data_IF_988749776451
#
_entry.id   IF_988749776451
#
_cell.length_a   1.000
_cell.length_b   1.000
_cell.length_c   1.000
_cell.angle_alpha   90.00
_cell.angle_beta   90.00
_cell.angle_gamma   90.00
#
_symmetry.space_group_name_H-M   'P 1'
#
loop_
_entity.id
_entity.type
_entity.pdbx_description
1 polymer ?
#
# COMPACT_ATOMS: atom_id res chain seq x y z
N UNK A 1 0.88 -5.56 2.94
CA UNK A 1 1.68 -5.31 1.80
C UNK A 1 2.38 -6.16 0.70
N UNK A 2 2.92 -7.18 2.09
CA UNK A 2 4.34 -8.19 1.26
C UNK A 2 3.23 -8.83 0.18
N UNK A 3 1.90 -9.32 0.24
CA UNK A 3 1.33 -10.10 -0.46
C UNK A 3 1.17 -9.13 -2.23
N UNK A 4 0.66 -8.00 -2.36
CA UNK A 4 1.03 -7.06 -3.32
C UNK A 4 2.34 -7.15 -3.60
N UNK A 5 3.40 -7.16 -2.99
CA UNK A 5 4.46 -6.49 -3.42
C UNK A 5 4.69 -8.20 -4.28
N UNK A 6 4.85 -9.45 -3.66
CA UNK A 6 4.56 -10.20 -4.85
C UNK A 6 4.20 -10.41 -6.11
N UNK A 7 2.73 -10.28 -6.01
CA UNK A 7 2.51 -9.96 -6.99
C UNK A 7 2.62 -9.29 -8.08
N UNK A 8 3.11 -7.91 -7.72
CA UNK A 8 3.49 -6.98 -8.82
C UNK A 8 4.78 -7.67 -10.03
N UNK A 9 5.88 -8.27 -9.80
CA UNK A 9 5.85 -8.88 -10.96
C UNK A 9 5.06 -9.78 -12.39
N UNK A 10 3.67 -10.43 -11.94
CA UNK A 10 2.90 -11.07 -12.65
C UNK A 10 1.74 -9.95 -13.00
N UNK A 11 1.57 -8.96 -12.38
CA UNK A 11 0.92 -7.53 -12.63
C UNK A 11 1.52 -6.73 -14.17
N UNK A 12 3.01 -6.52 -13.91
CA UNK A 12 3.87 -6.09 -14.77
C UNK A 12 3.90 -7.13 -15.91
N UNK A 13 3.63 -7.92 -15.84
CA UNK A 13 4.07 -9.08 -17.01
C UNK A 13 2.53 -9.24 -18.13
N UNK A 14 1.56 -8.04 -17.59
CA UNK A 14 0.15 -7.94 -18.76
C UNK A 14 0.18 -7.10 -19.60
N UNK A 15 1.32 -6.28 -19.21
CA UNK A 15 1.24 -5.08 -20.01
C UNK A 15 -0.21 -3.63 -19.37
N UNK A 16 -0.39 -3.99 -19.13
CA UNK A 16 -1.57 -3.36 -18.57
C UNK A 16 -1.01 -2.31 -17.49
N UNK A 17 -1.87 -0.90 -17.15
CA UNK A 17 -1.86 -0.03 -16.02
C UNK A 17 -1.83 -0.51 -14.97
N UNK A 18 -0.97 -1.02 -13.63
CA UNK A 18 -0.73 -1.61 -12.51
C UNK A 18 -0.76 -0.89 -11.04
N UNK A 19 -1.29 -1.48 -10.13
CA UNK A 19 -0.64 -0.72 -8.76
C UNK A 19 -1.17 -1.75 -7.73
N UNK A 20 -1.26 -1.20 -6.54
CA UNK A 20 -1.40 -1.71 -5.47
C UNK A 20 -1.85 -0.90 -4.10
N UNK A 21 -2.80 -1.23 -3.76
CA UNK A 21 -3.74 -0.96 -2.38
C UNK A 21 -3.59 -1.74 -1.54
N UNK A 22 -2.94 -1.77 0.06
CA UNK A 22 -2.59 -2.51 0.94
C UNK A 22 -3.00 -2.07 2.03
N UNK A 23 -3.93 -3.00 3.41
CA UNK A 23 -4.11 -2.96 4.31
C UNK A 23 -2.68 -2.75 5.42
N UNK A 24 -3.22 -2.25 6.27
CA UNK A 24 -2.09 -1.77 7.27
C UNK A 24 -2.27 -2.85 8.51
N UNK A 25 -2.89 -4.41 8.44
CA UNK A 25 -2.51 -5.37 9.50
C UNK A 25 -1.65 -6.45 9.73
N UNK A 26 -1.65 -6.47 11.00
CA UNK A 26 -0.46 -7.54 10.82
C UNK A 26 -0.38 -8.59 10.51
N UNK A 27 -1.50 -9.48 10.32
CA UNK A 27 -1.71 -10.89 9.77
C UNK A 27 -3.41 -10.91 9.19
N UNK A 28 -3.39 -11.65 7.72
CA UNK A 28 -4.96 -11.84 7.94
C UNK A 28 -5.02 -13.62 8.52
N UNK A 29 -4.38 -13.83 9.37
CA UNK A 29 -4.64 -15.04 10.27
C UNK A 29 -5.72 -15.29 11.13
N UNK A 30 -6.22 -13.97 11.23
CA UNK A 30 -7.28 -13.88 12.51
C UNK A 30 -8.36 -13.19 11.66
N UNK A 31 -8.35 -13.62 10.52
CA UNK A 31 -9.97 -14.20 9.70
C UNK A 31 -10.07 -15.82 10.24
N UNK A 32 -10.26 -15.92 11.46
CA UNK A 32 -11.76 -17.45 11.61
C UNK A 32 -13.43 -16.78 11.07
N UNK A 33 -14.13 -17.58 10.90
CA UNK A 33 -15.15 -17.58 10.60
C UNK A 33 -15.73 -16.76 11.81
N UNK A 34 -16.26 -15.84 12.07
CA UNK A 34 -17.02 -15.22 13.36
C UNK A 34 -16.08 -14.52 14.46
N UNK A 35 -14.57 -14.19 14.17
CA UNK A 35 -14.11 -12.57 15.09
C UNK A 35 -14.57 -11.30 14.09
N UNK A 36 -15.11 -10.83 15.37
CA UNK A 36 -15.38 -9.35 14.84
C UNK A 36 -14.10 -8.70 14.90
N UNK A 37 -13.79 -7.80 14.02
CA UNK A 37 -12.76 -6.51 13.34
C UNK A 37 -11.99 -6.14 14.51
N UNK A 38 -12.33 -5.98 15.35
CA UNK A 38 -12.47 -5.25 16.95
C UNK A 38 -10.71 -5.97 17.76
N UNK A 39 -11.06 -6.80 17.40
CA UNK A 39 -9.35 -7.24 17.77
C UNK A 39 -8.37 -7.50 16.69
N UNK A 40 -8.16 -7.21 15.84
CA UNK A 40 -7.19 -6.67 14.67
C UNK A 40 -6.46 -5.66 15.16
N UNK A 41 -6.09 -5.23 16.27
CA UNK A 41 -4.85 -4.16 16.45
C UNK A 41 -3.76 -3.69 15.07
N UNK A 42 -4.31 -2.57 14.92
CA UNK A 42 -3.07 -2.12 14.08
C UNK A 42 -1.90 -2.38 14.27
N UNK A 43 -1.08 -2.47 13.16
CA UNK A 43 0.30 -2.79 13.09
C UNK A 43 0.49 -1.64 14.31
N UNK A 44 1.64 -1.81 14.84
CA UNK A 44 2.59 -0.71 15.22
C UNK A 44 3.55 -0.49 14.76
N UNK A 45 3.95 -1.41 13.79
CA UNK A 45 5.20 -1.21 12.65
C UNK A 45 4.80 -0.62 10.93
N UNK A 46 3.21 -0.51 11.30
CA UNK A 46 2.67 -0.14 9.70
C UNK A 46 2.84 1.63 9.98
N UNK A 47 3.89 2.34 10.12
CA UNK A 47 4.24 3.43 10.35
C UNK A 47 3.84 4.37 8.56
N UNK A 48 3.71 5.26 8.34
CA UNK A 48 4.02 6.11 7.30
C UNK A 48 5.19 5.70 6.52
N UNK A 49 6.48 5.70 7.06
CA UNK A 49 7.50 5.22 6.69
C UNK A 49 7.93 3.98 6.15
N UNK A 50 7.02 2.86 7.17
CA UNK A 50 7.23 2.05 6.55
C UNK A 50 6.37 1.34 5.60
N UNK A 51 5.05 1.96 5.33
CA UNK A 51 4.18 1.79 4.11
C UNK A 51 4.71 2.46 2.98
N UNK A 52 5.24 3.87 2.64
CA UNK A 52 6.00 4.13 1.89
C UNK A 52 7.41 3.87 1.21
N UNK A 53 7.32 2.49 2.25
CA UNK A 53 8.97 1.80 1.60
C UNK A 53 8.59 0.70 0.86
N UNK A 54 7.09 0.28 1.10
CA UNK A 54 6.67 -0.92 0.11
C UNK A 54 6.24 -0.17 -1.31
N UNK A 55 5.42 0.62 -0.94
CA UNK A 55 4.92 1.72 -1.97
C UNK A 55 6.44 2.10 -2.74
N UNK A 56 7.28 2.83 -2.75
CA UNK A 56 8.45 2.93 -3.50
C UNK A 56 8.81 1.29 -3.98
N UNK A 57 8.79 0.57 -3.56
CA UNK A 57 9.17 -1.41 -4.10
C UNK A 57 8.55 -1.05 -4.91
N UNK A 58 6.99 -1.28 -5.23
CA UNK A 58 5.88 -1.36 -6.04
C UNK A 58 6.41 -0.53 -7.48
N UNK A 59 6.67 0.87 -7.07
CA UNK A 59 6.61 2.14 -8.07
C UNK A 59 8.16 1.15 -8.92
N UNK A 60 8.90 1.22 -7.78
CA UNK A 60 10.43 0.60 -8.77
C UNK A 60 10.23 -0.60 -9.79
N UNK A 61 9.29 -1.76 -9.49
CA UNK A 61 8.24 -2.34 -10.60
C UNK A 61 7.79 -2.04 -11.14
N UNK A 62 7.25 -1.21 -11.70
CA UNK A 62 6.38 -0.23 -12.53
C UNK A 62 5.29 0.17 -11.70
N UNK A 63 4.61 0.02 -11.18
CA UNK A 63 3.51 0.10 -10.28
C UNK A 63 3.19 1.88 -11.06
N UNK A 64 2.14 2.00 -11.35
CA UNK A 64 1.79 3.67 -11.57
C UNK A 64 0.78 4.16 -10.93
N UNK A 65 -0.41 2.67 -10.48
CA UNK A 65 -1.34 3.33 -9.06
C UNK A 65 -1.05 2.67 -7.88
N UNK A 66 -0.87 3.54 -6.80
CA UNK A 66 -0.63 3.26 -5.58
C UNK A 66 -1.63 4.01 -4.20
N UNK A 67 -2.49 3.36 -3.59
CA UNK A 67 -3.37 3.88 -2.61
C UNK A 67 -3.03 3.05 -1.21
N UNK A 68 -4.12 3.04 -0.72
CA UNK A 68 -4.20 2.92 0.74
C UNK A 68 -5.74 2.13 1.08
N UNK A 69 -5.63 1.17 1.74
CA UNK A 69 -7.15 0.47 2.36
C UNK A 69 -7.34 0.97 3.93
N UNK A 70 -7.50 -0.31 4.34
CA UNK A 70 -7.63 -0.67 5.76
C UNK A 70 -6.21 -0.06 6.59
N UNK A 71 -6.50 1.10 7.62
CA UNK A 71 -5.28 1.01 8.64
C UNK A 71 -4.23 1.93 7.40
N UNK A 72 -4.63 2.04 6.49
CA UNK A 72 -3.90 3.16 5.79
C UNK A 72 -4.10 4.76 5.23
N UNK A 73 -4.24 5.45 6.85
CA UNK A 73 -5.03 6.27 6.90
C UNK A 73 -4.61 8.05 5.70
N UNK A 74 -4.97 9.45 5.96
CA UNK A 74 -4.74 9.97 5.42
C UNK A 74 -2.94 10.77 5.76
N UNK A 75 -2.56 10.37 7.07
CA UNK A 75 -0.80 10.10 7.26
C UNK A 75 0.02 9.36 6.41
N UNK A 76 -0.41 8.87 6.21
CA UNK A 76 0.34 7.29 5.51
C UNK A 76 0.49 8.05 4.10
N UNK A 77 -1.11 8.35 3.31
CA UNK A 77 -1.23 9.04 2.10
C UNK A 77 -0.08 10.39 1.93
N UNK A 78 -0.55 11.18 2.55
CA UNK A 78 0.75 12.27 2.52
C UNK A 78 1.89 11.88 2.61
N UNK A 79 2.47 11.43 3.98
CA UNK A 79 3.78 10.99 4.09
C UNK A 79 4.18 10.39 2.52
N UNK A 80 3.48 9.21 1.94
CA UNK A 80 3.55 8.78 0.52
C UNK A 80 4.03 9.57 -0.67
N UNK A 81 2.63 10.68 -1.04
CA UNK A 81 3.04 11.67 -1.79
C UNK A 81 4.08 12.59 -1.66
N UNK A 82 4.64 12.78 -0.41
CA UNK A 82 5.86 13.90 -0.39
C UNK A 82 7.05 13.24 -0.33
N UNK A 83 7.30 11.85 0.00
CA UNK A 83 8.24 10.98 -0.49
C UNK A 83 8.58 10.72 -2.01
N UNK A 84 6.82 10.61 -2.60
CA UNK A 84 7.57 10.22 -4.40
C UNK A 84 7.64 11.89 -4.85
N UNK A 85 7.19 13.08 -4.49
CA UNK A 85 7.32 14.60 -5.10
C UNK A 85 8.55 14.45 -4.98
N UNK A 86 9.64 14.57 -3.51
CA UNK A 86 11.00 14.77 -3.19
C UNK A 86 12.10 13.58 -4.29
N UNK A 87 11.47 12.42 -4.59
CA UNK A 87 12.20 11.81 -5.74
C UNK A 87 11.48 12.00 -7.22
N UNK A 88 10.91 12.86 -7.23
CA UNK A 88 10.66 13.73 -8.55
C UNK A 88 9.65 12.77 -9.49
N UNK A 89 8.83 11.98 -8.97
CA UNK A 89 7.66 11.68 -9.31
C UNK A 89 6.56 13.03 -9.61
N UNK A 90 5.82 12.76 -10.58
CA UNK A 90 4.23 13.44 -10.45
C UNK A 90 3.21 12.42 -9.72
N UNK A 91 2.63 13.34 -8.40
CA UNK A 91 1.56 12.67 -8.04
C UNK A 91 0.24 13.45 -8.60
N UNK A 92 -0.80 12.51 -9.04
CA UNK A 92 -2.08 12.76 -9.73
C UNK A 92 -3.48 11.99 -8.60
N UNK A 93 -4.09 13.01 -7.99
CA UNK A 93 -5.34 12.13 -7.34
C UNK A 93 -6.38 11.43 -8.47
N UNK A 94 -6.90 10.40 -8.11
CA UNK A 94 -7.89 9.86 -8.91
C UNK A 94 -9.26 10.55 -8.55
N UNK A 95 -8.83 12.00 -8.31
CA UNK A 95 -10.54 12.72 -8.08
C UNK A 95 -9.66 14.17 -7.83
N UNK A 96 -10.24 14.74 -8.85
CA UNK A 96 -10.41 16.27 -8.51
C UNK A 96 -9.61 16.83 -10.45
#
# INVERSE_FOLDING_TARGET
PEAITRAMPLLAATGLRFGGYANGFTSVEALAPGGTVDTLGARADMTPETYAGFARQWIAQGATIVGGCCEIGPAHIAYLAKRLEDAGHEVGGLGG
#
